data_IF_657812262461
#
_entry.id   IF_657812262461
#
_cell.length_a   1.000
_cell.length_b   1.000
_cell.length_c   1.000
_cell.angle_alpha   90.00
_cell.angle_beta   90.00
_cell.angle_gamma   90.00
#
_symmetry.space_group_name_H-M   'P 1'
#
loop_
_entity.id
_entity.type
_entity.pdbx_description
1 polymer ?
#
# COMPACT_ATOMS: atom_id res chain seq x y z
N UNK A 1 -12.02 -21.71 0.05
CA UNK A 1 -11.54 -21.55 -0.98
C UNK A 1 -10.68 -20.07 -1.38
N UNK A 2 -9.13 -20.37 -0.99
CA UNK A 2 -8.38 -19.11 -1.30
C UNK A 2 -7.85 -19.61 -2.42
N UNK A 3 -6.67 -18.33 -2.90
CA UNK A 3 -6.13 -18.61 -3.85
C UNK A 3 -4.80 -18.00 -3.66
N UNK A 4 -3.72 -18.79 -3.88
CA UNK A 4 -2.24 -18.43 -3.71
C UNK A 4 -1.37 -18.42 -4.82
N UNK A 5 -0.49 -17.35 -4.86
CA UNK A 5 0.30 -16.71 -5.74
C UNK A 5 2.08 -16.52 -5.33
N UNK A 6 2.45 -17.64 -5.80
CA UNK A 6 3.95 -17.93 -5.22
C UNK A 6 5.04 -17.05 -6.13
N UNK A 7 5.56 -16.24 -5.14
CA UNK A 7 6.87 -15.74 -6.25
C UNK A 7 8.58 -16.84 -6.08
N UNK A 8 9.05 -16.52 -6.65
CA UNK A 8 10.35 -17.32 -6.99
C UNK A 8 11.65 -17.04 -7.52
N UNK A 9 11.35 -15.49 -7.32
CA UNK A 9 12.71 -14.13 -7.64
C UNK A 9 12.25 -14.10 -9.41
N UNK A 10 11.23 -14.84 -10.00
CA UNK A 10 11.29 -14.33 -11.08
C UNK A 10 10.34 -13.08 -11.41
N UNK A 11 10.37 -12.11 -12.63
CA UNK A 11 9.71 -11.26 -13.11
C UNK A 11 8.56 -11.89 -13.28
N UNK A 12 6.92 -11.34 -12.68
CA UNK A 12 5.80 -11.88 -12.94
C UNK A 12 5.00 -10.56 -13.13
N UNK A 13 4.09 -10.56 -14.00
CA UNK A 13 3.06 -9.87 -14.58
C UNK A 13 1.45 -10.62 -13.87
N UNK A 14 0.90 -10.14 -12.57
CA UNK A 14 -0.12 -10.59 -12.39
C UNK A 14 -1.14 -9.92 -12.49
N UNK A 15 -2.08 -10.00 -12.53
CA UNK A 15 -3.38 -9.34 -13.02
C UNK A 15 -4.88 -9.81 -12.05
N UNK A 16 -5.40 -9.38 -11.16
CA UNK A 16 -6.40 -9.65 -10.40
C UNK A 16 -7.56 -9.31 -10.74
N UNK A 17 -8.82 -9.71 -11.63
CA UNK A 17 -10.22 -8.76 -10.96
C UNK A 17 -10.96 -9.76 -10.78
N UNK A 18 -12.22 -9.15 -10.36
CA UNK A 18 -12.83 -10.13 -9.85
C UNK A 18 -14.46 -9.57 -9.27
N UNK A 19 -15.70 -10.41 -9.58
CA UNK A 19 -16.57 -9.62 -9.23
C UNK A 19 -17.33 -10.02 -8.21
N UNK A 20 -17.25 -11.06 -7.07
CA UNK A 20 -16.95 -11.66 -6.23
C UNK A 20 -15.95 -13.05 -6.01
N UNK A 21 -15.72 -13.07 -4.86
CA UNK A 21 -14.92 -14.06 -4.10
C UNK A 21 -15.13 -14.56 -2.90
N UNK A 22 -16.31 -15.43 -3.38
CA UNK A 22 -16.73 -16.20 -2.29
C UNK A 22 -16.00 -17.02 -1.35
N UNK A 23 -15.64 -17.08 -0.17
CA UNK A 23 -14.85 -17.30 0.75
C UNK A 23 -13.52 -17.99 0.54
N UNK A 24 -12.65 -17.04 0.60
CA UNK A 24 -11.43 -17.45 1.10
C UNK A 24 -10.54 -16.06 0.76
N UNK A 25 -8.85 -16.43 1.12
CA UNK A 25 -7.96 -15.40 1.33
C UNK A 25 -7.32 -15.30 -0.24
N UNK A 26 -7.07 -14.39 -0.95
CA UNK A 26 -5.97 -13.90 -2.07
C UNK A 26 -4.64 -13.80 -1.44
N UNK A 27 -4.04 -14.89 -1.30
CA UNK A 27 -2.63 -14.77 -0.95
C UNK A 27 -1.42 -14.62 -2.13
N UNK A 28 -0.22 -13.82 -1.35
CA UNK A 28 0.63 -13.26 -2.60
C UNK A 28 2.58 -13.80 -1.43
N UNK A 29 3.03 -14.62 -2.08
CA UNK A 29 4.01 -15.46 -1.32
C UNK A 29 5.37 -15.40 -2.12
N UNK A 30 6.13 -14.63 -1.23
CA UNK A 30 7.86 -14.99 -1.49
C UNK A 30 8.23 -13.73 -2.38
N UNK A 31 9.37 -13.86 -3.48
CA UNK A 31 10.24 -13.42 -3.96
C UNK A 31 9.52 -12.42 -5.73
N UNK A 32 9.28 -11.56 -5.56
CA UNK A 32 8.58 -10.70 -6.89
C UNK A 32 10.15 -10.10 -7.61
N UNK A 33 10.16 -10.91 -8.37
CA UNK A 33 12.28 -10.22 -8.99
C UNK A 33 11.81 -9.10 -9.47
N UNK A 34 13.03 -8.54 -10.29
CA UNK A 34 12.78 -6.86 -10.69
C UNK A 34 11.93 -7.15 -12.48
N UNK A 35 11.08 -5.75 -12.03
CA UNK A 35 10.22 -5.43 -12.78
C UNK A 35 8.88 -6.12 -12.66
N UNK A 36 8.81 -6.81 -11.75
CA UNK A 36 7.45 -7.64 -11.55
C UNK A 36 6.25 -6.55 -11.31
N UNK A 37 4.86 -6.65 -11.77
CA UNK A 37 3.86 -5.72 -12.13
C UNK A 37 2.53 -7.04 -11.19
N UNK A 38 2.12 -6.66 -10.06
CA UNK A 38 0.94 -7.38 -9.54
C UNK A 38 -0.34 -6.10 -8.99
N UNK A 39 -0.88 -6.37 -9.87
CA UNK A 39 -2.22 -5.84 -9.87
C UNK A 39 -3.49 -6.28 -9.74
N UNK A 40 -3.99 -5.70 -8.52
CA UNK A 40 -5.58 -6.12 -8.10
C UNK A 40 -6.42 -5.09 -8.22
N UNK A 41 -7.00 -4.81 -9.32
CA UNK A 41 -8.17 -3.94 -9.10
C UNK A 41 -9.80 -4.36 -9.71
N UNK A 42 -10.29 -2.96 -9.61
CA UNK A 42 -12.16 -3.26 -9.23
C UNK A 42 -12.55 -4.43 -8.77
N UNK A 43 -12.28 -5.40 -7.76
CA UNK A 43 -12.59 -6.56 -6.92
C UNK A 43 -13.44 -5.94 -5.80
N UNK A 44 -14.29 -6.47 -6.01
CA UNK A 44 -15.20 -7.27 -4.59
C UNK A 44 -15.00 -8.67 -3.45
N UNK A 45 -14.52 -8.47 -2.56
CA UNK A 45 -13.83 -9.49 -1.86
C UNK A 45 -14.09 -9.34 -0.57
N UNK A 46 -14.65 -10.47 0.08
CA UNK A 46 -14.79 -11.00 1.40
C UNK A 46 -14.38 -11.97 1.77
N UNK A 47 -14.02 -11.68 3.34
CA UNK A 47 -13.98 -12.90 3.71
C UNK A 47 -14.28 -13.08 5.41
N UNK A 48 -14.67 -14.19 6.01
CA UNK A 48 -15.72 -14.86 7.17
C UNK A 48 -14.37 -15.11 7.69
N UNK A 49 -12.85 -15.67 7.24
CA UNK A 49 -12.25 -16.21 7.89
C UNK A 49 -11.06 -15.44 8.07
N UNK A 50 -10.94 -13.84 9.15
CA UNK A 50 -10.06 -13.10 9.45
C UNK A 50 -9.07 -12.58 8.62
N UNK A 51 -8.91 -12.58 7.48
CA UNK A 51 -8.14 -11.58 6.56
C UNK A 51 -8.54 -11.57 4.98
N UNK A 52 -8.43 -11.25 4.33
CA UNK A 52 -9.03 -11.02 2.60
C UNK A 52 -7.90 -11.07 2.19
N UNK A 53 -6.84 -10.45 1.91
CA UNK A 53 -5.61 -10.06 0.99
C UNK A 53 -4.18 -10.00 1.79
N UNK A 54 -3.51 -11.22 1.40
CA UNK A 54 -2.53 -11.21 2.53
C UNK A 54 -1.20 -11.32 1.59
N UNK A 55 0.01 -10.47 2.07
CA UNK A 55 1.08 -10.45 1.34
C UNK A 55 2.33 -10.70 2.00
N UNK A 56 2.98 -12.46 1.87
CA UNK A 56 3.41 -13.29 2.61
C UNK A 56 4.84 -13.45 2.41
N UNK A 57 5.68 -13.19 3.55
CA UNK A 57 6.82 -13.17 3.09
C UNK A 57 7.72 -12.78 1.68
N UNK A 58 7.86 -11.33 1.53
CA UNK A 58 7.31 -10.95 -0.17
C UNK A 58 8.79 -10.05 0.02
N UNK A 59 9.18 -10.01 -1.29
CA UNK A 59 10.28 -9.45 -1.84
C UNK A 59 9.76 -8.28 -2.71
N UNK A 60 9.98 -6.99 -3.18
CA UNK A 60 9.39 -6.59 -3.92
C UNK A 60 10.80 -5.41 -4.59
N UNK A 61 11.85 -6.07 -5.25
CA UNK A 61 12.82 -5.44 -6.01
C UNK A 61 12.51 -4.07 -7.35
N UNK A 62 13.47 -3.70 -7.84
CA UNK A 62 13.81 -2.58 -8.45
C UNK A 62 12.57 -2.68 -8.99
N UNK A 63 12.18 -1.36 -9.49
CA UNK A 63 11.02 -1.17 -10.56
C UNK A 63 9.55 -2.39 -10.55
N UNK A 64 9.59 -3.13 -9.66
CA UNK A 64 8.43 -4.03 -9.11
C UNK A 64 6.94 -2.99 -8.71
N UNK A 65 6.29 -3.55 -8.76
CA UNK A 65 4.75 -2.50 -8.39
C UNK A 65 3.93 -3.62 -7.97
N UNK A 66 3.18 -3.64 -6.89
CA UNK A 66 2.22 -4.00 -6.30
C UNK A 66 1.46 -2.82 -5.95
N UNK A 67 -0.04 -3.23 -7.14
CA UNK A 67 -0.98 -2.10 -6.61
C UNK A 67 -2.27 -2.74 -6.39
N UNK A 68 -3.17 -2.18 -5.49
CA UNK A 68 -4.60 -2.40 -4.62
C UNK A 68 -5.34 -0.98 -5.04
N UNK A 69 -6.11 -0.89 -6.35
CA UNK A 69 -6.77 0.06 -7.09
C UNK A 69 -8.34 -0.28 -6.93
N UNK A 70 -8.72 0.91 -6.49
CA UNK A 70 -10.32 1.01 -6.37
C UNK A 70 -11.15 -0.48 -5.93
N UNK A 71 -10.34 -1.25 -5.03
CA UNK A 71 -11.69 -2.70 -4.64
C UNK A 71 -12.32 -2.30 -3.48
N UNK A 72 -13.19 -3.12 -3.33
CA UNK A 72 -14.49 -3.26 -2.16
C UNK A 72 -13.61 -4.68 -1.49
N UNK A 73 -12.68 -4.39 0.23
CA UNK A 73 -12.77 -5.76 0.63
C UNK A 73 -13.08 -5.19 1.75
N UNK A 74 -14.03 -6.14 2.35
CA UNK A 74 -14.17 -6.45 4.34
C UNK A 74 -13.91 -8.03 4.75
N UNK A 75 -12.94 -7.70 5.77
CA UNK A 75 -12.47 -8.59 6.43
C UNK A 75 -13.20 -9.24 7.40
N UNK A 76 -12.92 -9.89 8.01
CA UNK A 76 -13.50 -10.41 9.66
C UNK A 76 -12.53 -9.64 10.51
N UNK A 77 -11.14 -9.70 10.61
CA UNK A 77 -10.25 -9.05 11.31
C UNK A 77 -9.43 -8.00 10.83
N UNK A 78 -8.92 -8.40 9.62
CA UNK A 78 -8.44 -7.60 8.54
C UNK A 78 -8.87 -7.44 7.11
N UNK A 79 -8.43 -6.23 6.23
CA UNK A 79 -9.41 -5.93 4.96
C UNK A 79 -7.77 -6.72 4.28
N UNK A 80 -6.86 -5.86 4.55
CA UNK A 80 -5.32 -6.42 3.99
C UNK A 80 -3.96 -6.57 5.27
N UNK A 81 -3.55 -7.90 4.83
CA UNK A 81 -2.31 -8.25 5.41
C UNK A 81 -0.91 -8.53 4.94
N UNK A 82 -0.27 -7.61 5.05
CA UNK A 82 1.49 -7.69 5.27
C UNK A 82 2.44 -8.33 6.34
N UNK A 83 2.74 -9.47 5.82
CA UNK A 83 3.54 -10.06 7.13
C UNK A 83 5.04 -8.95 6.71
N UNK A 84 5.85 -10.27 7.12
CA UNK A 84 7.92 -9.68 6.86
C UNK A 84 7.73 -9.43 5.15
N UNK A 85 8.07 -8.13 4.96
CA UNK A 85 8.58 -7.68 3.66
C UNK A 85 9.68 -7.05 3.32
N UNK A 86 10.36 -6.71 2.25
CA UNK A 86 10.74 -5.46 1.84
C UNK A 86 10.51 -5.39 0.22
N UNK A 87 10.80 -3.56 0.29
CA UNK A 87 10.31 -3.09 -1.00
C UNK A 87 11.90 -2.31 -1.12
N UNK A 88 12.71 -2.64 -2.07
CA UNK A 88 13.73 -2.27 -2.32
C UNK A 88 14.05 -1.97 -3.78
N UNK A 89 13.72 -0.90 -4.20
CA UNK A 89 12.98 -0.04 -5.17
C UNK A 89 12.46 -0.35 -5.87
N UNK A 90 11.32 -0.75 -5.72
CA UNK A 90 10.05 -1.21 -6.20
C UNK A 90 9.03 -0.30 -4.69
N UNK A 91 7.67 -0.98 -5.08
CA UNK A 91 6.65 -0.78 -4.20
C UNK A 91 5.00 -0.63 -4.54
N UNK A 92 4.84 -0.03 -2.97
CA UNK A 92 3.38 -0.92 -2.87
C UNK A 92 2.41 0.52 -2.65
N UNK A 93 1.40 0.08 -3.77
CA UNK A 93 0.48 1.15 -3.83
C UNK A 93 -1.33 0.45 -2.88
N UNK A 94 -1.91 1.07 -2.20
CA UNK A 94 -3.15 0.97 -2.22
C UNK A 94 -3.69 1.90 -2.24
N UNK A 95 -4.50 2.25 -3.10
CA UNK A 95 -5.25 3.91 -3.43
C UNK A 95 -6.82 3.56 -4.25
N UNK A 96 -7.54 3.89 -3.86
CA UNK A 96 -9.18 4.22 -4.16
C UNK A 96 -9.94 2.99 -3.55
N UNK A 97 -9.70 2.20 -2.79
CA UNK A 97 -9.98 1.30 -2.20
C UNK A 97 -10.86 2.06 -1.07
N UNK A 98 -12.16 1.17 -0.79
CA UNK A 98 -12.62 0.92 0.17
C UNK A 98 -12.27 -0.38 1.15
N UNK A 99 -12.26 0.01 2.39
CA UNK A 99 -11.54 -1.36 3.18
C UNK A 99 -12.28 -1.31 4.59
N UNK A 100 -12.68 -2.27 4.87
CA UNK A 100 -13.54 -2.40 6.04
C UNK A 100 -13.57 -3.80 6.93
N UNK A 101 -13.75 -3.81 8.34
CA UNK A 101 -13.57 -4.79 9.09
C UNK A 101 -14.82 -5.02 9.78
N UNK A 102 -15.28 -6.33 9.96
CA UNK A 102 -16.59 -6.74 10.63
C UNK A 102 -16.43 -6.98 12.13
N UNK A 103 -14.97 -7.82 12.17
CA UNK A 103 -15.27 -8.16 14.04
C UNK A 103 -15.00 -6.51 15.15
N UNK A 104 -15.02 -6.81 15.92
CA UNK A 104 -15.06 -5.48 17.18
C UNK A 104 -14.76 -6.13 18.33
N UNK A 105 -13.57 -7.63 18.39
CA UNK A 105 -13.63 -8.00 19.49
C UNK A 105 -12.42 -7.80 20.37
N UNK A 106 -11.33 -7.76 19.69
CA UNK A 106 -9.77 -7.66 20.32
C UNK A 106 -8.89 -6.29 19.84
N UNK A 107 -9.73 -5.26 19.34
CA UNK A 107 -9.20 -3.90 19.05
C UNK A 107 -8.18 -3.77 18.38
N UNK A 108 -8.01 -5.27 17.50
CA UNK A 108 -6.87 -5.40 16.41
C UNK A 108 -6.81 -4.85 15.01
N UNK A 109 -8.15 -5.06 14.82
CA UNK A 109 -9.01 -5.15 14.04
C UNK A 109 -8.55 -4.19 13.01
N UNK A 110 -8.23 -3.87 11.81
CA UNK A 110 -7.63 -2.71 10.71
C UNK A 110 -7.16 -3.47 9.28
N UNK A 111 -8.10 -2.29 8.63
CA UNK A 111 -8.15 -1.63 7.05
C UNK A 111 -6.68 -2.47 6.19
N UNK A 112 -5.83 -2.32 7.24
CA UNK A 112 -4.52 -2.83 6.59
C UNK A 112 -3.41 -3.13 8.00
N UNK A 113 -2.82 -4.23 7.96
CA UNK A 113 -1.99 -4.50 9.70
C UNK A 113 -0.75 -4.55 8.52
N UNK A 114 0.11 -4.28 9.09
CA UNK A 114 1.53 -4.68 8.71
C UNK A 114 2.66 -5.02 9.72
N UNK A 115 2.82 -6.29 9.54
CA UNK A 115 3.95 -6.93 10.60
C UNK A 115 5.24 -5.87 10.63
N UNK A 116 5.64 -6.63 9.60
CA UNK A 116 7.10 -5.87 9.38
C UNK A 116 8.04 -5.87 7.73
N UNK A 117 7.98 -4.20 7.66
CA UNK A 117 8.55 -3.73 6.48
C UNK A 117 9.96 -2.79 6.30
N UNK A 118 10.76 -3.62 5.52
CA UNK A 118 11.77 -2.96 5.12
C UNK A 118 11.60 -1.66 4.06
N UNK A 119 11.50 -0.71 3.78
CA UNK A 119 11.29 0.19 2.29
C UNK A 119 12.61 1.12 2.35
N UNK A 120 12.85 0.66 0.84
CA UNK A 120 14.62 1.30 1.27
C UNK A 120 14.79 1.17 -0.35
N UNK A 121 15.85 1.79 -0.72
CA UNK A 121 16.41 2.24 -2.25
C UNK A 121 15.36 3.18 -3.03
N UNK A 122 14.99 3.85 -2.72
CA UNK A 122 13.70 4.80 -3.36
C UNK A 122 12.43 3.90 -3.03
N UNK A 123 12.14 2.88 -2.36
CA UNK A 123 10.94 2.23 -2.40
C UNK A 123 9.86 3.10 -1.95
N UNK A 124 8.63 2.49 -1.80
CA UNK A 124 7.34 2.86 -1.43
C UNK A 124 6.11 2.02 -1.39
N UNK A 125 5.82 2.29 0.00
CA UNK A 125 4.65 1.98 0.46
C UNK A 125 3.94 3.42 0.83
N UNK A 126 2.67 3.14 -0.06
CA UNK A 126 1.96 4.59 -0.33
C UNK A 126 0.15 4.14 0.21
N UNK A 127 0.06 4.90 0.97
CA UNK A 127 -1.82 4.25 0.93
C UNK A 127 -2.61 5.68 0.78
N UNK A 128 -3.01 5.82 -0.51
CA UNK A 128 -3.74 6.93 -0.76
C UNK A 128 -4.90 6.94 -1.01
N UNK A 129 -6.25 8.01 -0.69
CA UNK A 129 -7.20 8.13 -1.15
C UNK A 129 -8.24 7.15 -1.38
N UNK A 130 -8.32 6.48 0.25
CA UNK A 130 -9.14 5.06 0.35
C UNK A 130 -10.21 5.04 1.44
N UNK A 131 -11.18 4.63 1.30
CA UNK A 131 -12.19 4.77 2.76
C UNK A 131 -12.21 4.10 3.44
N UNK A 132 -11.63 3.94 4.83
CA UNK A 132 -10.99 3.24 5.49
C UNK A 132 -12.67 3.06 6.51
N UNK A 133 -12.57 1.46 7.06
CA UNK A 133 -13.82 1.66 8.00
C UNK A 133 -13.58 0.28 9.65
N UNK A 134 -12.57 0.81 10.56
CA UNK A 134 -12.19 -0.34 11.20
C UNK A 134 -11.68 0.19 13.00
N UNK A 135 -11.18 -0.45 13.30
CA UNK A 135 -10.58 0.06 14.78
C UNK A 135 -9.92 1.04 14.52
N UNK A 136 -9.19 0.19 13.39
CA UNK A 136 -7.75 0.90 13.10
C UNK A 136 -7.26 1.40 11.50
N UNK A 137 -7.00 2.26 10.69
CA UNK A 137 -7.01 2.66 9.57
C UNK A 137 -5.43 1.36 9.01
N UNK A 138 -3.71 1.87 9.87
CA UNK A 138 -3.06 1.20 9.25
C UNK A 138 -2.27 0.90 10.58
N UNK A 139 -2.48 -0.71 10.48
CA UNK A 139 -1.86 -0.99 11.89
C UNK A 139 -0.46 -1.66 11.70
N UNK A 140 0.61 -0.69 12.37
CA UNK A 140 1.88 -0.99 12.24
C UNK A 140 2.25 -1.63 13.58
N UNK A 141 2.33 -3.26 13.59
CA UNK A 141 2.83 -3.91 14.53
C UNK A 141 4.32 -4.27 14.99
N UNK A 142 4.83 -4.85 14.17
CA UNK A 142 6.35 -5.35 14.56
C UNK A 142 6.98 -4.08 14.27
N UNK A 143 7.87 -4.30 13.24
CA UNK A 143 8.96 -3.68 12.81
C UNK A 143 9.23 -3.22 11.18
N UNK A 144 8.86 -1.72 11.79
CA UNK A 144 9.08 -0.96 9.92
C UNK A 144 10.00 -0.06 9.94
N UNK A 145 10.92 -0.32 9.02
CA UNK A 145 12.38 0.58 8.60
C UNK A 145 12.28 1.44 7.46
N UNK A 146 12.15 2.53 7.28
CA UNK A 146 12.46 3.23 5.91
C UNK A 146 13.71 3.86 6.22
N UNK A 147 14.42 3.48 4.73
CA UNK A 147 16.10 3.81 4.84
C UNK A 147 16.25 4.43 3.10
N UNK A 148 17.50 5.45 3.38
CA UNK A 148 17.96 5.19 1.56
C UNK A 148 16.79 5.73 0.23
N UNK A 149 16.46 7.22 1.13
CA UNK A 149 14.97 7.25 0.38
C UNK A 149 14.21 6.86 -0.24
N UNK A 150 13.61 5.62 1.17
CA UNK A 150 12.30 5.04 1.25
C UNK A 150 11.21 6.26 1.34
N UNK A 151 9.89 5.74 1.23
CA UNK A 151 9.01 6.59 1.64
C UNK A 151 7.76 5.23 1.89
N UNK A 152 7.33 5.77 3.14
CA UNK A 152 6.52 5.27 3.27
C UNK A 152 4.87 6.53 3.38
N UNK A 153 3.86 6.03 3.08
CA UNK A 153 2.86 7.33 2.81
C UNK A 153 1.40 7.13 3.24
N UNK A 154 0.46 7.51 4.32
CA UNK A 154 -0.59 7.67 3.81
C UNK A 154 -1.87 8.87 3.98
N UNK A 155 -1.95 9.35 2.93
CA UNK A 155 -2.53 10.67 2.21
C UNK A 155 -4.23 10.53 1.92
N UNK A 156 -4.45 11.48 2.14
CA UNK A 156 -5.85 11.93 1.77
C UNK A 156 -7.02 10.56 1.60
N UNK A 157 -6.83 9.36 3.01
CA UNK A 157 -7.53 9.03 3.37
C UNK A 157 -9.06 9.52 4.00
N UNK A 158 -9.61 8.66 3.57
CA UNK A 158 -11.16 9.20 4.55
C UNK A 158 -11.29 7.85 5.86
N UNK A 159 -11.32 8.06 6.54
CA UNK A 159 -11.50 7.05 7.75
C UNK A 159 -12.31 7.01 9.07
N UNK A 160 -12.81 5.99 9.31
CA UNK A 160 -14.21 6.41 10.45
C UNK A 160 -13.84 5.11 10.99
N UNK A 161 -13.43 5.86 12.29
CA UNK A 161 -12.75 4.85 13.81
C UNK A 161 -14.13 3.95 14.30
N UNK A 162 -13.38 3.38 15.43
CA UNK A 162 -14.48 2.61 16.16
C UNK A 162 -14.98 3.17 17.83
N UNK A 163 -16.10 3.35 18.06
CA UNK A 163 -15.73 4.27 19.11
C UNK A 163 -16.33 3.07 20.39
N UNK A 164 -16.42 1.81 19.83
CA UNK A 164 -16.21 1.02 21.16
C UNK A 164 -14.88 0.58 21.75
N UNK A 165 -13.86 1.20 21.29
CA UNK A 165 -12.10 1.48 21.60
C UNK A 165 -11.28 3.04 21.49
N UNK A 166 -10.82 2.44 22.77
CA UNK A 166 -10.73 3.77 23.19
C UNK A 166 -8.82 4.19 22.29
N UNK A 167 -8.93 3.60 21.61
CA UNK A 167 -7.03 3.30 20.82
C UNK A 167 -7.46 3.56 19.38
N UNK A 168 -8.38 3.92 18.85
CA UNK A 168 -8.90 4.16 17.68
C UNK A 168 -8.50 5.19 17.13
N UNK A 169 -6.87 4.80 15.99
CA UNK A 169 -6.18 5.66 15.24
C UNK A 169 -5.81 5.62 13.22
N UNK A 170 -6.21 6.72 12.89
CA UNK A 170 -6.08 5.93 11.63
C UNK A 170 -4.37 5.41 11.29
N UNK A 171 -3.70 5.83 12.37
CA UNK A 171 -2.03 4.97 12.21
C UNK A 171 -2.17 4.96 13.31
N UNK A 172 -1.51 3.67 13.55
CA UNK A 172 -1.73 3.03 15.13
C UNK A 172 -0.34 1.96 14.92
N UNK A 173 0.48 2.69 15.87
CA UNK A 173 2.00 2.34 16.33
C UNK A 173 2.11 0.77 17.27
N UNK A 174 1.31 -0.37 17.21
CA UNK A 174 1.97 -1.17 18.01
C UNK A 174 3.72 -1.72 18.44
N UNK A 175 4.23 -1.24 16.61
CA UNK A 175 5.65 -1.45 16.50
C UNK A 175 6.55 -0.60 16.12
N UNK A 176 7.98 -0.56 16.06
CA UNK A 176 8.80 0.36 16.14
C UNK A 176 9.08 1.24 14.55
N UNK A 177 8.89 2.67 14.25
CA UNK A 177 9.16 2.84 12.95
C UNK A 177 10.66 3.49 12.77
N UNK A 178 11.39 3.44 12.21
CA UNK A 178 12.97 3.93 12.20
C UNK A 178 13.57 4.32 10.68
N UNK A 179 13.36 5.52 10.93
CA UNK A 179 13.89 6.57 9.27
C UNK A 179 15.42 7.01 9.37
N UNK A 180 16.45 6.58 8.39
CA UNK A 180 17.29 7.39 8.09
C UNK A 180 17.51 7.21 6.68
N UNK A 181 18.82 7.92 6.39
CA UNK A 181 19.69 7.93 4.88
C UNK A 181 18.45 8.50 4.18
N UNK A 182 17.64 9.54 4.20
CA UNK A 182 17.30 10.37 3.64
C UNK A 182 15.51 10.10 2.97
N UNK A 183 15.49 8.96 4.12
CA UNK A 183 13.94 8.48 4.03
C UNK A 183 12.95 9.40 4.41
N UNK A 184 11.48 9.20 3.78
CA UNK A 184 10.17 10.04 4.50
C UNK A 184 9.07 9.18 4.94
N UNK A 185 8.47 9.40 5.99
CA UNK A 185 6.75 8.99 6.30
C UNK A 185 6.18 10.28 6.53
N UNK A 186 4.97 10.11 5.65
CA UNK A 186 4.27 11.15 5.72
C UNK A 186 2.73 10.71 5.80
N UNK A 187 1.98 11.54 6.35
CA UNK A 187 0.40 11.02 7.39
C UNK A 187 -0.38 12.68 6.98
N UNK A 188 -0.58 12.88 5.83
CA UNK A 188 -1.32 13.96 5.33
C UNK A 188 -2.27 13.93 4.51
N UNK A 189 -3.53 15.49 4.76
CA UNK A 189 -4.22 15.86 4.14
C UNK A 189 -5.58 14.41 4.41
N UNK A 190 -5.19 13.53 5.12
CA UNK A 190 -6.45 12.64 5.96
C UNK A 190 -7.79 13.10 6.96
N UNK A 191 -9.17 12.39 6.03
CA UNK A 191 -10.25 12.82 7.02
C UNK A 191 -10.20 11.53 7.96
N UNK A 192 -10.32 12.12 9.01
CA UNK A 192 -10.52 11.30 10.64
C UNK A 192 -11.76 11.22 10.87
N UNK A 193 -12.73 9.70 11.89
CA UNK A 193 -13.39 10.61 12.14
C UNK A 193 -13.76 9.49 13.31
N UNK A 194 -13.91 10.40 14.46
CA UNK A 194 -14.16 9.45 15.85
C UNK A 194 -12.95 9.03 16.03
N UNK A 195 -11.54 8.81 15.57
CA UNK A 195 -10.23 8.48 15.89
C UNK A 195 -9.03 9.63 16.42
N UNK A 196 -7.86 9.41 16.79
CA UNK A 196 -6.65 9.93 16.92
C UNK A 196 -6.17 9.76 14.88
N UNK A 197 -5.21 10.65 14.80
CA UNK A 197 -4.63 10.47 13.22
C UNK A 197 -3.40 9.66 13.73
N UNK A 198 -3.02 9.55 14.67
CA UNK A 198 -1.47 8.70 15.08
C UNK A 198 -1.78 8.39 16.91
N UNK A 199 -1.71 6.84 16.87
CA UNK A 199 -1.87 6.06 18.11
C UNK A 199 -0.36 5.93 18.15
N UNK A 200 -0.26 5.61 19.49
CA UNK A 200 1.05 4.62 19.93
C UNK A 200 1.05 3.96 21.45
N UNK A 201 1.12 2.79 21.24
CA UNK A 201 1.10 1.88 22.39
C UNK A 201 2.52 1.98 23.30
N UNK A 202 2.20 2.52 24.69
CA UNK A 202 2.82 2.79 25.74
C UNK A 202 4.19 2.03 25.51
N UNK A 203 5.66 2.74 25.07
CA UNK A 203 6.75 2.35 25.24
C UNK A 203 7.44 3.60 24.43
N UNK A 204 9.01 3.49 24.79
CA UNK A 204 9.93 4.73 24.80
C UNK A 204 10.84 4.22 23.41
N UNK A 205 11.06 5.45 22.56
CA UNK A 205 11.36 5.12 21.38
C UNK A 205 10.80 4.16 20.44
N UNK A 206 9.73 4.37 20.09
CA UNK A 206 9.14 3.84 18.89
C UNK A 206 9.34 4.72 17.51
N UNK A 207 9.38 5.57 17.51
CA UNK A 207 9.44 6.91 16.53
C UNK A 207 10.69 7.21 16.17
N UNK A 208 11.83 6.60 15.45
CA UNK A 208 13.50 7.32 15.48
C UNK A 208 13.46 7.71 14.13
N UNK A 209 13.91 8.93 13.83
CA UNK A 209 14.69 9.59 12.96
C UNK A 209 15.93 10.12 13.47
N UNK A 210 17.08 9.64 12.05
CA UNK A 210 18.41 9.79 11.93
C UNK A 210 18.34 10.02 10.64
N UNK A 211 20.08 11.20 10.08
CA UNK A 211 20.59 11.41 8.93
C UNK A 211 20.19 12.74 8.13
N UNK A 212 20.99 12.82 7.67
CA UNK A 212 20.33 14.23 6.73
C UNK A 212 19.37 13.65 5.51
N UNK A 213 18.63 15.03 5.47
CA UNK A 213 16.89 14.47 3.98
C UNK A 213 16.18 13.41 4.62
N UNK A 214 16.40 12.83 6.15
CA UNK A 214 14.92 12.31 6.78
C UNK A 214 13.79 13.16 7.41
N UNK A 215 12.88 12.67 7.22
CA UNK A 215 11.72 13.86 7.06
C UNK A 215 10.06 13.15 7.91
N UNK A 216 9.56 13.30 9.15
CA UNK A 216 8.37 12.67 9.40
C UNK A 216 7.11 14.05 8.88
N UNK A 217 6.31 13.66 7.97
CA UNK A 217 5.31 14.77 8.13
C UNK A 217 4.05 14.15 8.69
N UNK A 218 3.94 15.30 9.34
CA UNK A 218 2.37 14.97 10.29
C UNK A 218 1.56 16.36 9.73
N UNK A 219 0.54 16.49 8.61
CA UNK A 219 0.38 17.89 8.04
C UNK A 219 -1.14 17.94 7.25
N UNK A 220 -1.80 19.05 7.43
CA UNK A 220 -3.17 19.11 6.68
C UNK A 220 -4.14 18.20 6.88
N UNK A 221 -3.73 17.24 8.08
CA UNK A 221 -5.10 16.46 8.42
C UNK A 221 -6.28 16.83 8.97
N UNK A 222 -7.22 16.52 8.77
CA UNK A 222 -8.67 17.38 9.37
C UNK A 222 -9.36 16.08 10.60
N UNK A 223 -9.48 16.11 11.39
CA UNK A 223 -10.06 15.33 12.53
C UNK A 223 -11.34 16.00 12.90
N UNK A 224 -12.82 15.27 13.09
CA UNK A 224 -13.93 15.23 12.93
C UNK A 224 -14.66 14.54 13.96
N UNK A 225 -15.68 15.14 14.88
CA UNK A 225 -16.85 14.34 15.77
C UNK A 225 -16.15 13.78 16.96
N UNK A 226 -14.88 14.51 17.56
CA UNK A 226 -14.32 13.53 18.42
C UNK A 226 -13.55 14.16 19.68
N UNK A 227 -13.84 12.93 20.51
CA UNK A 227 -13.15 12.92 22.28
C UNK A 227 -11.95 12.87 22.04
N UNK A 228 -10.79 11.93 20.82
CA UNK A 228 -9.95 11.49 20.96
C UNK A 228 -8.70 13.09 20.69
N UNK A 229 -7.85 12.82 21.19
CA UNK A 229 -6.63 13.56 20.54
C UNK A 229 -6.11 13.91 19.47
N UNK A 230 -5.97 14.81 18.95
CA UNK A 230 -4.87 15.10 17.20
C UNK A 230 -4.00 13.71 17.09
N UNK A 231 -3.07 13.23 18.25
CA UNK A 231 -2.20 12.18 18.58
C UNK A 231 -2.19 11.73 19.87
N UNK A 232 -2.22 10.09 20.16
CA UNK A 232 -2.51 9.27 21.42
C UNK A 232 -0.56 8.94 20.98
N UNK A 233 0.16 9.73 22.06
CA UNK A 233 1.27 9.60 22.39
C UNK A 233 2.14 10.49 23.06
N UNK A 234 3.30 9.72 23.75
CA UNK A 234 4.09 10.15 24.67
C UNK A 234 5.78 10.99 23.67
N UNK A 235 6.00 12.05 24.46
CA UNK A 235 7.23 12.48 23.52
C UNK A 235 8.37 12.02 24.03
N UNK A 236 8.28 10.89 25.07
CA UNK A 236 9.95 10.02 24.79
C UNK A 236 9.37 8.74 23.88
N UNK A 237 8.43 8.65 23.25
CA UNK A 237 7.86 7.31 22.16
C UNK A 237 8.38 8.21 20.98
N UNK A 238 9.27 9.23 20.75
CA UNK A 238 10.08 9.72 19.62
C UNK A 238 11.26 10.36 19.93
N UNK A 239 12.56 10.33 19.10
CA UNK A 239 13.60 10.22 19.07
C UNK A 239 13.80 10.64 17.55
N UNK A 240 14.35 12.33 17.36
CA UNK A 240 14.66 12.48 16.42
C UNK A 240 16.26 13.39 16.42
N UNK A 241 17.19 12.46 15.65
CA UNK A 241 18.41 12.87 15.78
C UNK A 241 19.36 13.95 14.77
N UNK A 242 19.47 14.97 14.89
CA UNK A 242 19.78 16.16 14.06
C UNK A 242 20.77 15.43 13.00
N UNK A 243 20.59 15.34 11.59
CA UNK A 243 20.04 16.65 11.04
C UNK A 243 18.50 16.21 10.63
N UNK A 244 17.71 14.91 10.89
CA UNK A 244 16.82 14.70 10.62
C UNK A 244 15.15 15.80 11.11
N UNK A 245 14.26 15.51 10.44
CA UNK A 245 13.28 16.33 10.95
C UNK A 245 11.45 15.85 10.70
N UNK A 246 11.47 16.08 12.38
CA UNK A 246 9.62 15.91 12.53
C UNK A 246 9.14 16.99 12.22
N UNK A 247 8.31 17.12 11.44
CA UNK A 247 7.48 18.38 10.71
C UNK A 247 6.11 17.91 11.21
N UNK A 248 5.64 19.26 12.09
CA UNK A 248 3.90 19.11 12.03
C UNK A 248 3.07 20.57 11.97
N UNK A 249 1.92 20.22 11.22
CA UNK A 249 0.97 21.63 10.82
C UNK A 249 0.02 21.66 9.98
N UNK A 250 -0.74 22.52 10.28
CA UNK A 250 -2.23 22.61 9.54
C UNK A 250 -2.71 21.26 9.72
N UNK A 251 -2.76 21.01 10.82
CA UNK A 251 -4.18 19.71 11.52
C UNK A 251 -5.14 20.64 11.79
N UNK A 252 -6.55 19.87 11.72
CA UNK A 252 -7.58 20.71 11.65
C UNK A 252 -8.16 19.90 13.15
N UNK A 253 -9.00 20.07 13.84
CA UNK A 253 -10.16 19.16 14.61
C UNK A 253 -11.43 20.63 15.15
N UNK A 254 -12.40 19.91 14.70
CA UNK A 254 -13.76 20.55 14.70
C UNK A 254 -13.31 22.03 14.18
N UNK A 255 -12.85 22.09 12.83
CA UNK A 255 -12.77 23.48 11.51
C UNK A 255 -11.36 24.81 12.65
N UNK A 256 -11.04 24.02 14.00
CA UNK A 256 -10.32 24.44 14.18
C UNK A 256 -8.58 24.42 14.42
N UNK A 257 -8.26 25.09 14.26
CA UNK A 257 -6.01 24.31 14.33
C UNK A 257 -5.48 24.01 15.54
N UNK A 258 -5.38 22.26 15.31
CA UNK A 258 -4.91 21.66 16.50
C UNK A 258 -3.59 22.09 17.23
N UNK A 259 -4.02 22.26 18.75
CA UNK A 259 -2.44 22.39 19.57
C UNK A 259 -2.05 20.89 19.39
N UNK A 260 -1.01 21.80 19.62
CA UNK A 260 0.60 20.07 19.83
C UNK A 260 1.19 20.71 21.20
N UNK A 261 0.77 21.60 22.01
CA UNK A 261 1.02 21.80 22.99
C UNK A 261 1.09 20.50 24.03
N UNK A 262 2.93 20.07 24.51
CA UNK A 262 3.15 18.84 25.19
C UNK A 262 2.70 17.61 24.87
N UNK A 263 2.80 17.57 23.29
CA UNK A 263 2.31 16.45 22.37
C UNK A 263 3.41 15.50 22.08
N UNK A 264 4.37 16.08 21.46
CA UNK A 264 5.74 16.31 21.09
C UNK A 264 6.95 16.42 21.26
N UNK A 265 8.28 16.20 21.40
CA UNK A 265 9.46 16.86 21.84
C UNK A 265 9.65 17.76 21.33
N UNK A 266 10.67 18.82 22.14
CA UNK A 266 11.36 19.70 21.58
C UNK A 266 12.25 19.67 20.16
N UNK A 267 12.12 20.49 19.41
CA UNK A 267 12.82 20.35 18.34
C UNK A 267 12.19 19.73 16.98
N UNK A 268 10.94 19.81 17.17
CA UNK A 268 10.08 19.19 15.85
C UNK A 268 9.58 21.21 15.69
N UNK A 269 9.91 21.06 13.97
CA UNK A 269 8.98 22.00 13.40
C UNK A 269 7.62 21.91 13.38
N UNK A 270 6.77 23.34 13.66
CA UNK A 270 5.58 22.93 13.83
C UNK A 270 4.86 24.63 13.03
N UNK A 271 4.48 24.31 11.72
CA UNK A 271 3.89 25.56 10.97
C UNK A 271 2.36 25.42 11.07
N UNK A 272 2.05 26.93 10.58
CA UNK A 272 0.27 27.00 10.69
C UNK A 272 -0.36 27.07 9.64
N UNK A 273 -1.46 26.84 9.99
CA UNK A 273 -2.59 26.67 7.94
C UNK A 273 -2.11 28.13 7.63
N UNK A 274 -2.17 27.81 6.10
CA UNK A 274 -1.98 29.17 5.19
C UNK A 274 -0.88 29.16 4.74
N UNK A 275 0.03 28.78 5.56
CA UNK A 275 1.90 28.57 5.56
C UNK A 275 2.38 27.46 4.44
N UNK A 276 3.18 27.62 3.72
CA UNK A 276 3.76 26.48 3.14
C UNK A 276 5.27 25.80 3.78
N UNK A 277 4.98 24.67 3.70
CA UNK A 277 6.40 23.91 4.54
C UNK A 277 7.00 22.83 3.32
N UNK A 278 8.17 23.45 2.78
CA UNK A 278 8.06 22.05 1.47
C UNK A 278 8.51 20.94 2.02
N UNK A 279 8.44 20.84 3.24
CA UNK A 279 8.66 18.85 3.82
C UNK A 279 7.75 18.34 4.46
N UNK A 280 7.02 18.96 4.28
CA UNK A 280 5.32 18.39 4.63
C UNK A 280 4.67 18.37 3.23
N UNK A 281 4.65 19.66 2.68
CA UNK A 281 4.04 19.44 1.26
C UNK A 281 5.28 18.47 0.12
N UNK A 282 5.96 18.01 0.43
CA UNK A 282 6.90 17.26 -0.52
C UNK A 282 7.52 16.40 -0.38
N UNK A 283 7.41 15.15 -1.16
CA UNK A 283 8.86 14.14 -1.63
C UNK A 283 9.70 14.37 -2.11
N UNK A 284 10.74 15.13 -1.09
CA UNK A 284 11.74 16.19 -1.27
C UNK A 284 13.13 15.16 -2.44
N UNK A 285 12.86 13.83 -2.17
CA UNK A 285 14.04 12.99 -3.10
C UNK A 285 13.28 12.58 -4.82
N UNK A 286 11.89 13.24 -4.59
CA UNK A 286 11.72 13.19 -6.15
C UNK A 286 11.14 15.15 -6.26
N UNK A 287 11.52 15.80 -5.61
CA UNK A 287 11.14 17.07 -5.92
C UNK A 287 11.64 17.84 -6.68
N UNK A 288 11.65 18.50 -8.01
CA UNK A 288 12.53 19.17 -8.50
C UNK A 288 12.52 20.76 -8.04
N UNK A 289 11.12 21.24 -7.75
CA UNK A 289 10.98 22.95 -7.26
C UNK A 289 9.94 22.84 -6.32
N UNK A 290 9.78 23.35 -5.47
CA UNK A 290 8.70 24.11 -4.40
C UNK A 290 7.95 25.21 -5.03
N UNK A 291 6.75 25.50 -5.46
CA UNK A 291 5.56 26.26 -5.33
C UNK A 291 5.34 26.73 -4.19
N UNK A 292 5.98 27.51 -3.23
CA UNK A 292 5.41 28.17 -1.66
C UNK A 292 3.92 28.97 -2.38
N UNK A 293 3.71 29.52 -3.19
CA UNK A 293 3.01 30.19 -3.36
C UNK A 293 1.40 29.55 -3.47
N UNK A 294 1.22 28.32 -4.14
CA UNK A 294 0.68 27.38 -3.93
C UNK A 294 0.74 26.01 -3.33
N UNK A 295 1.74 26.05 -2.51
CA UNK A 295 2.29 24.81 -2.03
C UNK A 295 1.66 23.25 -2.46
N UNK A 296 2.87 23.87 -3.58
CA UNK A 296 2.71 22.41 -4.69
C UNK A 296 4.46 22.20 -5.18
N UNK A 297 4.59 21.09 -5.69
CA UNK A 297 5.20 20.35 -5.93
C UNK A 297 5.75 20.18 -7.46
N UNK A 298 6.91 20.64 -8.07
CA UNK A 298 7.20 20.06 -9.47
C UNK A 298 8.28 18.67 -9.61
N UNK A 299 8.19 17.78 -10.40
CA UNK A 299 8.96 16.80 -10.00
C UNK A 299 10.35 16.43 -10.76
N UNK A 300 11.02 15.47 -10.51
CA UNK A 300 12.21 15.77 -11.15
C UNK A 300 11.76 14.76 -12.80
N UNK A 301 12.39 15.05 -13.81
CA UNK A 301 12.55 14.29 -15.48
C UNK A 301 12.41 12.67 -14.44
N UNK A 302 11.10 11.72 -15.19
CA UNK A 302 10.63 10.40 -14.64
C UNK A 302 9.95 10.40 -12.93
N UNK A 303 9.96 11.68 -12.53
CA UNK A 303 9.29 11.11 -11.81
C UNK A 303 7.48 12.13 -11.94
N UNK A 304 6.69 11.48 -11.01
CA UNK A 304 5.07 11.66 -11.64
C UNK A 304 4.06 11.82 -10.45
N UNK A 305 2.87 12.36 -10.63
CA UNK A 305 2.04 12.68 -9.36
C UNK A 305 2.34 13.52 -8.52
N UNK A 306 1.42 14.28 -7.36
CA UNK A 306 1.44 15.28 -6.46
C UNK A 306 2.55 14.57 -5.81
N UNK A 307 3.13 13.53 -5.24
CA UNK A 307 3.99 13.07 -4.44
C UNK A 307 4.74 13.14 -5.46
N UNK A 308 5.57 13.12 -6.38
CA UNK A 308 6.33 12.80 -7.32
C UNK A 308 7.19 11.46 -7.09
N UNK A 309 6.19 10.43 -7.20
CA UNK A 309 6.54 9.26 -7.62
C UNK A 309 7.48 8.47 -8.47
N UNK A 310 8.29 7.68 -8.52
CA UNK A 310 9.34 7.09 -9.68
C UNK A 310 8.43 6.49 -10.89
N UNK A 311 7.43 6.63 -10.82
CA UNK A 311 5.93 5.97 -11.97
C UNK A 311 5.16 6.35 -11.53
N UNK A 312 4.59 6.45 -12.88
CA UNK A 312 3.03 6.42 -12.55
C UNK A 312 1.87 5.98 -12.51
N UNK A 313 1.33 6.04 -11.39
CA UNK A 313 -0.06 5.74 -10.72
C UNK A 313 -1.06 5.91 -11.76
N UNK A 314 -1.57 5.02 -11.69
CA UNK A 314 -2.85 5.00 -12.76
C UNK A 314 -4.03 5.59 -12.38
N UNK A 315 -4.54 6.92 -12.05
CA UNK A 315 -5.98 6.96 -11.58
C UNK A 315 -7.04 6.19 -11.66
N UNK A 316 -7.30 5.49 -12.83
CA UNK A 316 -8.18 4.77 -13.35
C UNK A 316 -7.77 3.82 -13.80
N UNK A 317 -7.55 2.42 -13.04
CA UNK A 317 -7.36 1.32 -13.67
C UNK A 317 -8.58 1.04 -14.88
N UNK A 318 -8.17 1.19 -15.77
CA UNK A 318 -9.41 0.50 -16.78
C UNK A 318 -8.83 -0.62 -16.92
N UNK A 319 -9.13 -2.15 -16.41
CA UNK A 319 -8.41 -3.17 -16.69
C UNK A 319 -7.45 -3.55 -17.94
N UNK A 320 -5.95 -3.39 -18.09
CA UNK A 320 -5.36 -3.50 -19.01
C UNK A 320 -6.41 -3.91 -20.62
N UNK A 321 -6.69 -3.81 -21.56
CA UNK A 321 -7.30 -4.38 -22.62
C UNK A 321 -6.81 -5.34 -22.82
N UNK A 322 -7.21 -6.47 -22.40
CA UNK A 322 -6.54 -7.93 -22.60
C UNK A 322 -5.72 -8.31 -23.94
N UNK A 323 -3.82 -7.82 -23.67
CA UNK A 323 -3.02 -7.96 -24.54
C UNK A 323 -3.14 -9.50 -24.83
N UNK A 324 -4.10 -9.02 -26.47
CA UNK A 324 -4.06 -10.66 -26.80
C UNK A 324 -2.82 -11.36 -27.24
N UNK A 325 -2.90 -12.43 -26.56
CA UNK A 325 -1.26 -12.93 -26.61
C UNK A 325 -1.21 -13.59 -28.56
N UNK A 326 0.07 -12.70 -28.83
CA UNK A 326 0.49 -12.58 -30.37
C UNK A 326 1.54 -14.02 -29.79
N UNK A 327 0.97 -15.10 -29.92
CA UNK A 327 1.16 -16.05 -31.06
C UNK A 327 0.17 -16.79 -31.50
N UNK A 328 -0.55 -17.43 -32.57
CA UNK A 328 -1.25 -18.13 -33.03
C UNK A 328 -1.34 -19.64 -32.56
N UNK A 329 -1.02 -20.02 -31.35
CA UNK A 329 -0.93 -21.63 -30.60
C UNK A 329 -1.57 -21.44 -29.14
N UNK A 330 -1.74 -20.02 -28.26
CA UNK A 330 -2.28 -20.08 -26.87
C UNK A 330 -3.69 -20.15 -26.82
N UNK A 331 -4.08 -21.11 -26.58
CA UNK A 331 -5.64 -20.90 -26.10
C UNK A 331 -5.57 -20.34 -24.56
N UNK A 332 -6.52 -19.08 -24.13
CA UNK A 332 -6.47 -19.00 -22.64
C UNK A 332 -7.41 -19.96 -21.98
N UNK A 333 -7.22 -20.58 -20.95
CA UNK A 333 -8.00 -21.63 -20.52
C UNK A 333 -9.20 -21.25 -19.86
N UNK A 334 -10.11 -21.15 -20.48
CA UNK A 334 -11.76 -20.35 -20.33
C UNK A 334 -12.41 -21.57 -20.00
N UNK A 335 -13.57 -21.27 -18.64
CA UNK A 335 -14.38 -21.23 -18.10
C UNK A 335 -14.31 -22.83 -17.53
N UNK A 336 -12.91 -23.47 -16.89
CA UNK A 336 -12.98 -24.19 -16.21
C UNK A 336 -12.57 -24.23 -14.97
N UNK A 337 -12.70 -25.33 -13.89
CA UNK A 337 -12.38 -25.43 -12.67
C UNK A 337 -11.08 -26.54 -12.51
N UNK A 338 -9.97 -25.50 -11.76
CA UNK A 338 -8.97 -25.88 -11.87
C UNK A 338 -8.20 -26.35 -9.95
N UNK A 339 -7.64 -27.34 -10.19
CA UNK A 339 -7.40 -27.17 -8.17
C UNK A 339 -6.08 -26.99 -7.80
N UNK A 340 -4.47 -27.28 -8.41
CA UNK A 340 -3.37 -26.88 -8.25
C UNK A 340 -3.11 -26.68 -10.04
N UNK A 341 -2.00 -25.68 -9.81
CA UNK A 341 -0.97 -25.26 -11.52
C UNK A 341 -0.27 -24.89 -11.01
N UNK A 342 1.01 -25.91 -11.67
CA UNK A 342 2.25 -25.12 -11.76
C UNK A 342 2.49 -25.09 -12.92
N UNK A 343 3.18 -23.42 -13.20
CA UNK A 343 3.47 -23.21 -14.58
C UNK A 343 4.79 -23.16 -14.95
N UNK A 344 5.02 -24.04 -15.83
CA UNK A 344 6.53 -23.74 -16.48
C UNK A 344 6.79 -22.69 -17.10
N UNK A 345 7.40 -21.75 -17.06
CA UNK A 345 7.86 -20.45 -18.00
C UNK A 345 8.26 -20.93 -19.48
N UNK A 346 8.13 -21.74 -19.92
CA UNK A 346 8.46 -21.77 -21.15
C UNK A 346 7.95 -21.49 -22.26
N UNK A 347 6.55 -21.36 -21.98
CA UNK A 347 5.58 -20.07 -22.85
C UNK A 347 5.92 -18.91 -22.00
N UNK A 348 5.95 -17.38 -22.56
CA UNK A 348 6.25 -16.52 -22.07
C UNK A 348 4.58 -15.58 -21.61
N UNK A 349 3.46 -15.94 -21.84
CA UNK A 349 2.34 -15.84 -21.44
C UNK A 349 1.53 -17.26 -21.22
N UNK A 350 0.36 -16.69 -20.26
CA UNK A 350 -0.48 -18.08 -19.87
C UNK A 350 -1.31 -17.40 -19.51
N UNK A 351 -2.88 -17.36 -20.15
CA UNK A 351 -4.14 -16.48 -19.63
C UNK A 351 -5.18 -17.52 -19.12
N UNK A 352 -6.24 -17.08 -18.44
CA UNK A 352 -6.68 -17.75 -17.35
C UNK A 352 -8.39 -16.81 -17.51
N UNK A 353 -9.22 -17.19 -18.48
CA UNK A 353 -10.84 -16.24 -18.10
C UNK A 353 -11.69 -17.20 -17.79
N UNK A 354 -12.45 -16.62 -16.41
CA UNK A 354 -13.46 -17.34 -16.30
C UNK A 354 -13.42 -18.73 -15.30
N UNK A 355 -12.03 -18.90 -14.89
CA UNK A 355 -11.88 -20.18 -14.21
C UNK A 355 -11.85 -19.74 -13.03
N UNK A 356 -12.22 -21.24 -12.42
CA UNK A 356 -12.60 -21.61 -11.11
C UNK A 356 -11.59 -22.22 -10.24
N UNK A 357 -11.02 -22.12 -9.76
CA UNK A 357 -10.20 -22.94 -8.63
C UNK A 357 -10.87 -23.21 -7.70
N UNK A 358 -11.11 -24.85 -7.67
CA UNK A 358 -11.29 -25.67 -6.44
C UNK A 358 -10.62 -26.67 -5.99
N UNK A 359 -10.52 -26.37 -4.29
CA UNK A 359 -9.59 -26.83 -3.39
C UNK A 359 -9.48 -26.21 -2.42
N UNK A 360 -9.14 -26.43 -0.87
CA UNK A 360 -8.71 -26.12 0.28
C UNK A 360 -7.48 -25.38 -0.57
N UNK A 361 -6.84 -24.23 -0.47
CA UNK A 361 -5.38 -23.92 -0.69
C UNK A 361 -4.95 -24.28 -2.16
N UNK A 362 -5.83 -23.62 -3.29
CA UNK A 362 -5.73 -23.77 -4.85
C UNK A 362 -4.26 -22.97 -4.69
N UNK A 363 -3.48 -23.37 -5.16
CA UNK A 363 -1.80 -22.23 -4.94
C UNK A 363 -1.67 -22.70 -6.79
N UNK A 364 -0.91 -21.56 -7.11
CA UNK A 364 -0.51 -21.27 -8.61
C UNK A 364 1.42 -20.49 -8.59
N UNK A 365 1.81 -21.54 -8.73
CA UNK A 365 3.28 -21.49 -8.33
C UNK A 365 4.18 -21.40 -9.88
N UNK A 366 5.16 -20.36 -9.89
CA UNK A 366 6.20 -20.23 -10.59
C UNK A 366 7.19 -20.58 -10.95
N UNK A 367 7.66 -21.66 -12.20
CA UNK A 367 8.95 -21.88 -12.05
C UNK A 367 9.81 -21.91 -13.54
N UNK A 368 10.97 -21.43 -13.29
CA UNK A 368 11.93 -21.15 -14.50
C UNK A 368 12.79 -22.38 -14.84
N UNK A 369 13.17 -22.85 -15.72
CA UNK A 369 14.24 -23.52 -16.11
C UNK A 369 15.49 -22.98 -16.94
N UNK A 370 16.62 -23.08 -16.12
CA UNK A 370 17.53 -21.92 -17.03
C UNK A 370 18.23 -22.72 -18.42
N UNK A 371 17.86 -22.15 -19.35
CA UNK A 371 17.60 -22.55 -20.59
C UNK A 371 18.07 -21.01 -21.80
N UNK A 372 19.14 -20.90 -22.15
CA UNK A 372 20.07 -20.13 -22.90
C UNK A 372 19.07 -20.07 -24.13
N UNK A 373 18.45 -19.26 -24.73
CA UNK A 373 18.14 -18.38 -26.18
C UNK A 373 17.58 -17.46 -27.15
N UNK A 374 17.99 -16.25 -27.23
CA UNK A 374 17.51 -15.47 -28.10
C UNK A 374 16.60 -14.93 -28.74
N UNK A 375 16.50 -13.35 -28.92
CA UNK A 375 15.28 -12.83 -29.15
C UNK A 375 14.32 -12.32 -30.80
N UNK A 376 13.39 -12.86 -30.99
CA UNK A 376 12.40 -11.30 -31.91
C UNK A 376 10.89 -11.74 -32.46
N UNK A 377 10.17 -10.76 -32.73
CA UNK A 377 9.24 -9.89 -33.14
C UNK A 377 8.23 -9.60 -32.57
N UNK A 378 7.42 -8.16 -32.92
CA UNK A 378 5.86 -7.58 -32.89
C UNK A 378 4.97 -7.86 -33.69
N UNK A 379 3.86 -7.70 -33.35
CA UNK A 379 2.89 -7.23 -34.09
C UNK A 379 1.33 -7.45 -34.02
N UNK A 380 0.50 -6.32 -33.39
CA UNK A 380 -0.99 -6.43 -32.65
C UNK A 380 -2.28 -6.51 -33.45
N UNK A 381 -3.36 -7.52 -32.90
CA UNK A 381 -4.85 -6.62 -33.30
C UNK A 381 -6.13 -7.22 -32.59
N UNK A 382 -6.92 -6.77 -32.57
CA UNK A 382 -8.26 -7.25 -31.62
C UNK A 382 -9.69 -7.46 -31.54
N UNK A 383 -10.33 -7.64 -30.55
CA UNK A 383 -12.02 -7.81 -30.63
C UNK A 383 -12.75 -8.10 -29.53
N UNK A 384 -13.80 -7.19 -28.97
CA UNK A 384 -14.49 -7.16 -27.86
C UNK A 384 -16.12 -8.07 -27.12
N UNK A 385 -16.31 -7.87 -26.26
CA UNK A 385 -17.27 -8.03 -25.35
C UNK A 385 -18.28 -9.40 -24.90
N UNK A 386 -19.25 -9.35 -23.78
CA UNK A 386 -19.36 -8.31 -22.48
C UNK A 386 -20.12 -9.83 -21.28
N UNK A 387 -19.73 -8.98 -20.21
CA UNK A 387 -20.35 -9.44 -19.10
C UNK A 387 -21.00 -10.70 -18.46
N UNK A 388 -20.23 -10.96 -17.53
CA UNK A 388 -20.84 -11.87 -16.04
C UNK A 388 -19.26 -12.67 -15.29
N UNK A 389 -19.63 -12.25 -13.79
CA UNK A 389 -18.27 -12.42 -12.71
C UNK A 389 -17.61 -13.56 -13.07
N UNK A 390 -16.39 -13.10 -13.60
CA UNK A 390 -15.36 -13.86 -13.54
C UNK A 390 -14.10 -13.30 -13.64
N UNK A 391 -13.27 -14.22 -12.48
CA UNK A 391 -11.48 -13.74 -12.65
C UNK A 391 -11.06 -13.96 -13.86
N UNK A 392 -10.31 -12.93 -14.70
CA UNK A 392 -9.42 -13.10 -15.78
C UNK A 392 -7.79 -12.40 -15.49
N UNK A 393 -6.76 -13.87 -15.03
CA UNK A 393 -5.66 -13.68 -14.41
C UNK A 393 -5.00 -13.36 -16.04
N UNK A 394 -4.67 -12.48 -16.82
CA UNK A 394 -3.58 -11.99 -17.76
C UNK A 394 -1.90 -11.43 -17.53
N UNK A 395 -1.11 -12.16 -18.39
CA UNK A 395 0.35 -12.51 -18.08
C UNK A 395 0.81 -11.74 -19.68
N UNK A 396 1.71 -10.45 -19.41
CA UNK A 396 2.74 -10.30 -20.91
C UNK A 396 3.70 -9.36 -20.78
N UNK A 397 4.87 -9.75 -20.75
CA UNK A 397 5.79 -9.26 -20.79
C UNK A 397 6.33 -7.38 -21.24
#
# INVERSE_FOLDING_TARGET
MGLSIKGSGQRVHVHVTSSLLDSGSLEFEGDFGVSSQILVAGSTVFSMSGLVIAFLDFLFDANSTLLLLNNFIEGNGYAVYFSNGVVDGGGIIVKGNTLSTTEEDDGMESAVYVYAVDVRNGGYFDVENNTMSAVTGIYLYGVTTVRSAGLLSVADCEFFGNTGFLNSALVYLAGSVTLEGGAQWRVVGNSVYVASVLGVKDAQHKIELSGSGTTVALANNRQLDDIFSFADLDQSNIAVASPALLVVGCNVHDDEEASYDDVFPEGVEVFRCGTCNDDAACYMPGTESVDRGLCSCSCKDGWHGASCLPFEVPDTVVPPLSERAVDGDTSCVENQTLKNLTLNMWKTHHCYAGVTFSGVGAVLRFFGHYATASPHQHHAHWVHIPRRGRAAVCWGC
#
